data_IF_526859864002
#
_entry.id   IF_526859864002
#
_cell.length_a   1.000
_cell.length_b   1.000
_cell.length_c   1.000
_cell.angle_alpha   90.00
_cell.angle_beta   90.00
_cell.angle_gamma   90.00
#
_symmetry.space_group_name_H-M   'P 1'
#
loop_
_entity.id
_entity.type
_entity.pdbx_description
1 polymer ?
#
# COMPACT_ATOMS: atom_id res chain seq x y z
N UNK A 1 30.19 15.00 -2.42
CA UNK A 1 29.17 14.29 -2.85
C UNK A 1 28.83 13.02 -2.38
N UNK A 2 28.33 13.48 -0.43
CA UNK A 2 27.78 12.65 0.98
C UNK A 2 26.63 12.29 0.38
N UNK A 3 26.85 11.06 -0.13
CA UNK A 3 25.25 9.86 0.30
C UNK A 3 25.07 9.80 1.05
N UNK A 4 23.58 10.55 2.05
CA UNK A 4 22.81 10.59 2.86
C UNK A 4 22.06 9.26 2.91
N UNK A 5 22.38 8.12 3.35
CA UNK A 5 21.65 6.76 3.26
C UNK A 5 20.13 7.36 3.85
N UNK A 6 18.80 7.26 3.73
CA UNK A 6 17.98 7.35 4.57
C UNK A 6 18.35 6.63 5.50
N UNK A 7 18.31 6.74 6.90
CA UNK A 7 18.56 5.78 8.24
C UNK A 7 17.18 5.60 8.70
N UNK A 8 16.39 4.43 7.90
CA UNK A 8 15.02 3.73 8.61
C UNK A 8 15.64 2.54 9.28
N UNK A 9 16.77 2.61 9.99
CA UNK A 9 16.77 2.05 11.38
C UNK A 9 16.37 2.50 12.77
N UNK A 10 15.08 3.13 12.38
CA UNK A 10 14.50 3.25 13.61
C UNK A 10 13.18 2.70 13.46
N UNK A 11 12.83 1.47 12.88
CA UNK A 11 11.37 0.68 12.63
C UNK A 11 11.48 -0.46 13.93
N UNK A 12 12.26 -0.11 14.98
CA UNK A 12 12.08 -0.81 15.49
C UNK A 12 12.34 0.17 17.16
N UNK A 13 12.49 1.11 16.98
CA UNK A 13 11.72 2.09 18.20
C UNK A 13 10.37 1.61 18.62
N UNK A 14 9.67 0.95 20.33
CA UNK A 14 9.54 0.52 20.42
C UNK A 14 8.12 1.93 20.75
N UNK A 15 8.45 3.23 20.39
CA UNK A 15 7.86 4.22 20.29
C UNK A 15 6.83 5.01 19.58
N UNK A 16 7.69 3.74 18.00
CA UNK A 16 6.52 4.38 17.01
C UNK A 16 5.06 4.25 17.04
N UNK A 17 4.48 4.73 16.73
CA UNK A 17 2.87 5.00 16.74
C UNK A 17 2.23 3.65 15.75
N UNK A 18 1.62 2.56 16.41
CA UNK A 18 1.62 1.42 15.42
C UNK A 18 0.02 2.39 14.10
N UNK A 19 0.22 1.51 13.59
CA UNK A 19 -0.83 2.16 12.36
C UNK A 19 -1.90 0.98 11.94
N UNK A 20 -3.31 0.85 11.94
CA UNK A 20 -3.74 0.13 11.83
C UNK A 20 -4.53 0.61 10.57
N UNK A 21 -4.92 -0.44 9.69
CA UNK A 21 -6.04 -0.68 8.54
C UNK A 21 -7.13 -1.73 8.96
N UNK A 22 -8.08 -1.46 8.74
CA UNK A 22 -9.24 -2.08 8.70
C UNK A 22 -9.51 -2.37 7.31
N UNK A 23 -9.39 -3.72 6.71
CA UNK A 23 -9.82 -4.26 5.56
C UNK A 23 -10.69 -5.58 5.15
N UNK A 24 -11.51 -5.47 4.30
CA UNK A 24 -12.53 -6.36 4.09
C UNK A 24 -10.89 -8.29 3.58
N UNK A 25 -11.13 -8.79 4.34
CA UNK A 25 -9.86 -10.20 4.51
C UNK A 25 -10.69 -11.00 3.14
N UNK A 26 -11.68 -10.48 2.41
CA UNK A 26 -12.08 -11.80 1.27
C UNK A 26 -11.37 -11.03 0.06
N UNK A 27 -11.53 -9.68 -0.11
CA UNK A 27 -10.48 -8.97 -1.32
C UNK A 27 -9.32 -8.56 -0.93
N UNK A 28 -8.52 -8.64 0.33
CA UNK A 28 -7.37 -8.06 0.59
C UNK A 28 -6.92 -8.93 1.49
N UNK A 29 -5.54 -8.97 1.02
CA UNK A 29 -4.15 -9.44 1.90
C UNK A 29 -3.40 -8.61 2.20
N UNK A 30 -2.85 -8.54 3.12
CA UNK A 30 -1.26 -8.09 3.49
C UNK A 30 -0.05 -9.11 3.23
N UNK A 31 0.76 -8.27 2.56
CA UNK A 31 2.21 -9.19 2.20
C UNK A 31 2.97 -9.33 3.83
N UNK A 32 3.05 -10.40 4.42
CA UNK A 32 3.66 -10.17 5.88
C UNK A 32 5.41 -9.31 5.45
N UNK A 33 5.11 -8.50 6.91
CA UNK A 33 6.30 -7.54 7.11
C UNK A 33 7.34 -8.21 7.82
N UNK A 34 7.05 -9.56 8.28
CA UNK A 34 8.12 -10.45 8.83
C UNK A 34 7.40 -11.54 9.11
N UNK A 35 8.40 -12.85 8.37
CA UNK A 35 8.35 -14.28 8.52
C UNK A 35 8.51 -15.06 9.55
N UNK A 36 7.62 -15.47 10.39
CA UNK A 36 7.46 -15.54 12.02
C UNK A 36 7.25 -17.04 11.62
N UNK A 37 6.10 -17.58 11.12
CA UNK A 37 5.78 -19.30 11.18
C UNK A 37 6.49 -20.16 9.96
N UNK A 38 6.62 -21.39 10.34
CA UNK A 38 7.02 -22.26 9.73
C UNK A 38 6.91 -22.63 8.34
N UNK A 39 5.16 -22.16 8.06
CA UNK A 39 4.11 -21.99 7.23
C UNK A 39 4.42 -20.93 5.97
N UNK A 40 4.91 -20.18 6.89
CA UNK A 40 4.58 -18.79 6.12
C UNK A 40 6.53 -18.31 5.85
N UNK A 41 7.26 -19.27 6.11
CA UNK A 41 8.73 -18.55 6.21
C UNK A 41 9.29 -17.37 5.24
N UNK A 42 8.42 -17.48 4.05
CA UNK A 42 9.15 -16.48 3.11
C UNK A 42 8.19 -16.73 2.26
N UNK A 43 8.21 -15.27 1.46
CA UNK A 43 7.72 -14.85 0.53
C UNK A 43 6.68 -15.79 -1.10
N UNK A 44 7.81 -16.81 -1.21
CA UNK A 44 7.71 -18.02 -2.29
C UNK A 44 6.26 -18.82 -1.67
N UNK A 45 7.02 -19.36 -0.45
CA UNK A 45 5.64 -20.48 0.24
C UNK A 45 4.39 -19.58 0.58
N UNK A 46 4.52 -18.50 1.40
CA UNK A 46 3.54 -17.58 1.50
C UNK A 46 2.37 -17.37 -0.08
N UNK A 47 3.23 -16.95 -1.30
CA UNK A 47 2.61 -16.44 -2.04
C UNK A 47 1.68 -17.81 -3.03
N UNK A 48 2.49 -19.15 -2.63
CA UNK A 48 1.53 -20.23 -2.74
C UNK A 48 0.48 -20.72 -2.06
N UNK A 49 0.78 -20.55 -0.79
CA UNK A 49 -0.53 -21.22 0.16
C UNK A 49 -1.69 -19.86 0.31
N UNK A 50 -1.35 -18.80 0.12
CA UNK A 50 -2.00 -17.54 -0.65
C UNK A 50 -3.15 -17.77 -1.63
N UNK A 51 -2.13 -18.23 -3.00
CA UNK A 51 -3.05 -18.75 -3.71
C UNK A 51 -3.92 -20.05 -3.53
N UNK A 52 -3.40 -21.21 -2.50
CA UNK A 52 -4.03 -22.38 -2.38
C UNK A 52 -6.05 -21.95 -2.04
N UNK A 53 -5.76 -21.07 -1.12
CA UNK A 53 -6.78 -20.25 -0.12
C UNK A 53 -7.64 -19.92 -1.48
N UNK A 54 -6.91 -18.87 -1.93
CA UNK A 54 -7.80 -18.20 -3.09
C UNK A 54 -8.54 -19.26 -3.80
N UNK A 55 -7.71 -20.58 -4.40
CA UNK A 55 -8.38 -21.25 -4.91
C UNK A 55 -9.70 -22.45 -4.70
N UNK A 56 -10.12 -22.32 -2.97
CA UNK A 56 -10.23 -23.58 -2.08
C UNK A 56 -11.75 -23.44 -2.88
N UNK A 57 -12.35 -22.71 -2.93
CA UNK A 57 -13.61 -22.93 -3.61
C UNK A 57 -14.10 -23.00 -5.10
N UNK A 58 -12.76 -22.80 -6.09
CA UNK A 58 -13.59 -22.47 -7.39
C UNK A 58 -12.83 -24.10 -8.12
N UNK A 59 -12.64 -24.02 -9.05
CA UNK A 59 -12.37 -24.86 -9.97
C UNK A 59 -10.98 -24.71 -11.13
N UNK A 60 -9.64 -24.91 -10.34
CA UNK A 60 -8.62 -23.96 -11.26
C UNK A 60 -8.11 -25.19 -12.77
N UNK A 61 -7.96 -24.35 -13.47
CA UNK A 61 -7.47 -25.30 -14.49
C UNK A 61 -5.97 -25.66 -14.14
N UNK A 62 -5.06 -26.88 -14.33
CA UNK A 62 -3.94 -27.21 -14.28
C UNK A 62 -2.91 -25.86 -14.17
N UNK A 63 -2.22 -25.70 -13.81
CA UNK A 63 -1.33 -24.10 -13.28
C UNK A 63 -1.63 -23.19 -13.20
N UNK A 64 -3.17 -22.84 -13.02
CA UNK A 64 -3.80 -21.68 -12.09
C UNK A 64 -3.29 -21.28 -11.31
N UNK A 65 -3.32 -21.85 -10.40
CA UNK A 65 -2.72 -21.93 -8.93
C UNK A 65 -1.44 -21.33 -8.84
N UNK A 66 -0.11 -22.28 -9.30
CA UNK A 66 0.73 -21.99 -9.26
C UNK A 66 1.34 -20.33 -10.59
N UNK A 67 0.47 -20.14 -11.31
CA UNK A 67 0.56 -18.69 -12.15
C UNK A 67 0.16 -17.34 -11.21
N UNK A 68 -1.12 -17.88 -10.58
CA UNK A 68 -1.31 -16.36 -9.31
C UNK A 68 -0.63 -16.70 -8.21
N UNK A 69 0.45 -17.36 -7.57
CA UNK A 69 1.23 -17.70 -6.86
C UNK A 69 2.30 -16.84 -7.06
N UNK A 70 3.02 -17.10 -8.53
CA UNK A 70 4.18 -16.44 -9.36
C UNK A 70 3.43 -14.72 -9.48
N UNK A 71 2.57 -14.11 -9.06
CA UNK A 71 2.11 -12.82 -9.54
C UNK A 71 1.95 -12.04 -8.40
N UNK A 72 1.36 -13.19 -6.91
CA UNK A 72 1.43 -12.42 -5.88
C UNK A 72 3.11 -12.31 -5.00
N UNK A 73 4.01 -13.44 -5.62
CA UNK A 73 5.20 -13.15 -5.19
C UNK A 73 6.06 -12.01 -5.69
N UNK A 74 5.49 -11.81 -7.61
CA UNK A 74 6.21 -10.48 -8.03
C UNK A 74 5.60 -9.58 -7.00
N UNK A 75 4.75 -9.17 -7.49
CA UNK A 75 3.78 -8.14 -6.23
C UNK A 75 4.71 -7.52 -4.86
N UNK A 76 4.55 -8.94 -4.35
CA UNK A 76 5.37 -8.89 -2.76
C UNK A 76 7.35 -8.40 -2.88
N UNK A 77 7.30 -9.07 -3.78
CA UNK A 77 9.16 -8.50 -4.21
C UNK A 77 9.32 -7.09 -4.82
N UNK A 78 7.75 -6.50 -5.50
CA UNK A 78 8.34 -5.86 -5.80
C UNK A 78 7.99 -3.67 -4.50
N UNK A 79 6.78 -4.49 -3.88
CA UNK A 79 6.66 -3.69 -2.79
C UNK A 79 8.27 -4.08 -1.65
N UNK A 80 8.59 -4.93 -1.54
CA UNK A 80 10.00 -4.80 -0.25
C UNK A 80 10.86 -4.58 -1.40
N UNK A 81 11.27 -4.12 -2.44
CA UNK A 81 12.53 -3.80 -3.02
C UNK A 81 12.01 -1.94 -2.94
N UNK A 82 10.80 -1.34 -3.23
CA UNK A 82 10.62 -0.02 -3.91
C UNK A 82 10.41 0.51 -2.35
N UNK A 83 9.51 -0.13 -1.40
CA UNK A 83 9.42 0.32 -0.01
C UNK A 83 9.26 -0.53 1.09
N UNK A 84 10.66 -1.06 1.44
CA UNK A 84 10.62 -1.63 2.28
C UNK A 84 10.66 -1.04 3.81
N UNK A 85 9.71 -1.44 4.80
CA UNK A 85 8.88 -0.73 5.95
C UNK A 85 7.67 -0.72 5.56
N UNK A 86 7.38 -0.19 4.88
CA UNK A 86 5.89 0.04 3.79
C UNK A 86 4.75 -0.78 4.40
N UNK A 87 3.63 -1.03 5.01
CA UNK A 87 2.77 -2.36 4.59
C UNK A 87 2.13 -1.93 3.47
N UNK A 88 2.26 -3.48 2.79
CA UNK A 88 1.95 -3.42 1.53
C UNK A 88 0.66 -4.67 1.75
N UNK A 89 -0.22 -3.93 0.96
CA UNK A 89 -1.74 -4.40 0.54
C UNK A 89 -1.76 -4.86 -0.57
N UNK A 90 -2.65 -6.49 -0.82
CA UNK A 90 -3.05 -7.03 -2.01
C UNK A 90 -4.38 -6.79 -2.58
N UNK A 91 -5.12 -5.79 -3.37
CA UNK A 91 -6.23 -5.69 -3.83
C UNK A 91 -6.48 -7.19 -4.62
N UNK A 92 -7.05 -8.78 -4.09
CA UNK A 92 -7.26 -10.16 -4.79
C UNK A 92 -9.00 -10.48 -4.82
N UNK A 93 -9.50 -9.49 -5.45
CA UNK A 93 -11.04 -9.79 -5.47
C UNK A 93 -11.59 -11.00 -6.04
N UNK A 94 -10.95 -11.96 -6.65
CA UNK A 94 -10.64 -13.31 -7.45
C UNK A 94 -9.61 -13.57 -8.31
N UNK A 95 -9.58 -15.17 -8.05
CA UNK A 95 -8.04 -15.47 -8.15
C UNK A 95 -7.82 -15.36 -9.94
N UNK A 96 -9.35 -15.41 -10.91
CA UNK A 96 -9.59 -15.56 -12.12
C UNK A 96 -9.69 -13.83 -12.89
N UNK A 97 -9.29 -12.94 -11.40
CA UNK A 97 -8.94 -11.77 -11.86
C UNK A 97 -7.83 -11.63 -12.80
N UNK A 98 -7.69 -10.28 -13.04
CA UNK A 98 -6.06 -9.41 -13.25
C UNK A 98 -5.02 -9.47 -12.48
N UNK A 99 -5.12 -10.74 -12.01
CA UNK A 99 -3.77 -10.35 -11.13
C UNK A 99 -4.14 -9.32 -9.83
N UNK A 100 -3.16 -9.45 -8.89
CA UNK A 100 -3.24 -8.15 -7.65
C UNK A 100 -2.52 -6.77 -7.94
N UNK A 101 -3.22 -5.83 -6.94
CA UNK A 101 -3.26 -4.91 -7.49
C UNK A 101 -2.63 -3.81 -6.10
N UNK A 102 -1.49 -3.78 -6.09
CA UNK A 102 -0.64 -3.30 -4.68
C UNK A 102 -1.18 -2.24 -3.97
N UNK A 103 -1.11 -2.08 -3.23
CA UNK A 103 -1.58 -0.71 -2.11
C UNK A 103 -0.04 -0.60 -1.13
N UNK A 104 0.33 0.53 -0.90
CA UNK A 104 1.20 0.48 -0.16
C UNK A 104 1.04 1.59 0.38
N UNK A 105 0.94 1.41 2.13
CA UNK A 105 0.99 2.17 3.32
C UNK A 105 2.22 2.94 4.33
N UNK A 106 2.75 3.58 3.98
CA UNK A 106 3.62 4.24 4.70
C UNK A 106 3.69 5.16 5.89
N UNK A 107 4.40 5.34 6.97
CA UNK A 107 4.33 6.52 7.55
C UNK A 107 5.79 7.43 7.98
N UNK A 108 5.57 8.40 7.82
CA UNK A 108 6.69 9.21 7.51
C UNK A 108 6.95 10.42 8.40
N UNK A 109 8.40 10.43 9.16
CA UNK A 109 8.10 11.65 9.91
C UNK A 109 8.10 12.89 9.52
N UNK A 110 7.48 14.02 9.75
CA UNK A 110 7.47 14.78 9.29
C UNK A 110 8.93 15.83 9.42
N UNK A 111 9.26 16.46 8.50
CA UNK A 111 10.85 17.47 8.61
C UNK A 111 10.29 18.68 8.60
N UNK A 112 10.99 19.71 8.77
CA UNK A 112 10.92 21.17 8.51
C UNK A 112 10.32 21.96 7.71
N UNK A 113 8.87 21.11 7.31
CA UNK A 113 8.06 21.53 5.41
C UNK A 113 6.86 21.80 6.24
N UNK A 114 6.10 23.18 5.49
CA UNK A 114 4.85 23.16 5.83
C UNK A 114 4.07 22.19 5.46
N UNK A 115 3.00 21.84 6.08
CA UNK A 115 2.43 20.08 5.69
C UNK A 115 1.63 20.28 4.87
N UNK A 116 1.22 21.72 4.32
CA UNK A 116 0.28 21.36 2.75
C UNK A 116 0.90 21.69 1.49
N UNK A 117 2.66 22.17 1.71
CA UNK A 117 3.55 21.69 0.72
C UNK A 117 3.80 20.27 0.88
N UNK A 118 4.49 19.99 1.96
CA UNK A 118 4.78 18.80 2.15
C UNK A 118 3.31 17.70 1.34
N UNK A 119 1.76 17.98 2.11
CA UNK A 119 1.37 16.54 1.32
C UNK A 119 1.52 16.92 0.28
N UNK A 120 1.72 17.93 -0.79
CA UNK A 120 1.82 18.07 -2.15
C UNK A 120 2.63 17.36 -3.16
N UNK A 121 3.96 17.15 -2.36
CA UNK A 121 5.24 16.99 -2.68
C UNK A 121 4.92 15.57 -2.57
N UNK A 122 3.89 14.96 -1.38
CA UNK A 122 4.01 13.18 -1.28
C UNK A 122 3.01 12.66 -2.02
N UNK A 123 1.97 13.76 -2.41
CA UNK A 123 1.14 12.95 -3.61
C UNK A 123 1.68 13.59 -4.92
N UNK A 124 2.44 14.21 -5.16
CA UNK A 124 3.24 14.65 -6.59
C UNK A 124 2.22 15.21 -7.28
N UNK A 125 1.49 15.99 -6.55
CA UNK A 125 0.43 16.94 -6.96
C UNK A 125 0.57 18.32 -8.20
N UNK A 126 2.01 18.56 -7.92
CA UNK A 126 2.72 19.47 -8.77
C UNK A 126 3.32 18.37 -9.82
N UNK A 127 3.52 17.40 -10.59
CA UNK A 127 4.55 16.96 -11.20
C UNK A 127 4.11 17.42 -12.50
N UNK A 128 5.42 17.41 -12.97
CA UNK A 128 5.06 17.72 -14.22
C UNK A 128 5.62 16.42 -15.55
N UNK A 129 6.25 15.18 -14.80
CA UNK A 129 6.03 14.07 -15.93
C UNK A 129 4.66 13.27 -15.95
N UNK A 130 3.81 14.23 -15.16
CA UNK A 130 2.56 13.38 -15.69
C UNK A 130 2.08 13.55 -17.30
N UNK A 131 1.71 12.84 -18.04
CA UNK A 131 1.03 12.91 -18.87
C UNK A 131 -0.18 13.94 -19.29
N UNK A 132 -0.80 14.79 -18.31
CA UNK A 132 -2.23 15.59 -18.00
C UNK A 132 -1.74 15.69 -16.56
N UNK A 133 -2.34 17.14 -16.19
CA UNK A 133 -2.17 17.73 -15.18
C UNK A 133 -2.82 17.21 -14.30
N UNK A 134 -2.27 16.53 -13.06
CA UNK A 134 -3.12 15.71 -12.05
C UNK A 134 -3.98 16.12 -11.35
N UNK A 135 -5.11 15.55 -11.10
CA UNK A 135 -6.48 15.57 -10.69
C UNK A 135 -6.00 15.46 -8.99
N UNK A 136 -6.30 16.99 -8.26
CA UNK A 136 -5.67 17.05 -6.85
C UNK A 136 -7.21 17.16 -5.92
N UNK A 137 -7.49 16.33 -5.11
CA UNK A 137 -8.84 16.65 -4.55
C UNK A 137 -8.29 16.49 -2.97
N UNK A 138 -9.38 17.02 -2.09
CA UNK A 138 -9.19 16.88 -0.93
C UNK A 138 -10.06 15.77 -0.11
N UNK A 139 -9.31 14.94 0.22
CA UNK A 139 -9.37 13.70 1.53
C UNK A 139 -9.25 13.84 2.40
N UNK A 140 -10.50 14.09 3.38
CA UNK A 140 -10.05 14.44 4.40
C UNK A 140 -10.62 12.73 5.66
N UNK A 141 -9.78 12.00 6.44
CA UNK A 141 -10.15 11.14 7.05
C UNK A 141 -10.51 11.22 8.47
N UNK A 142 -11.94 10.34 8.80
CA UNK A 142 -12.18 10.70 10.33
C UNK A 142 -11.16 10.59 11.46
N UNK A 143 -9.98 10.23 11.28
CA UNK A 143 -8.99 9.25 12.00
C UNK A 143 -7.58 10.36 11.86
N UNK A 144 -7.00 10.69 10.42
CA UNK A 144 -5.96 11.48 10.28
C UNK A 144 -6.06 12.72 10.19
N UNK A 145 -7.59 13.78 10.28
CA UNK A 145 -7.90 14.65 9.39
C UNK A 145 -7.35 14.94 8.07
N UNK A 146 -7.11 16.07 7.71
CA UNK A 146 -7.06 16.57 6.57
C UNK A 146 -6.34 16.03 5.63
N UNK A 147 -6.47 16.03 4.27
CA UNK A 147 -5.76 15.19 3.81
C UNK A 147 -5.74 14.97 2.01
N UNK A 148 -4.86 14.94 1.08
CA UNK A 148 -5.06 15.28 -0.50
C UNK A 148 -4.90 13.50 -1.31
N UNK A 149 -5.82 13.50 -2.30
CA UNK A 149 -6.11 12.54 -2.84
C UNK A 149 -5.57 12.96 -4.55
N UNK A 150 -4.50 12.37 -4.72
CA UNK A 150 -4.39 12.77 -6.28
C UNK A 150 -3.97 11.25 -7.20
N UNK A 151 -4.56 11.67 -8.44
CA UNK A 151 -4.60 10.79 -9.48
C UNK A 151 -4.05 11.32 -10.52
N UNK A 152 -2.61 10.83 -11.25
CA UNK A 152 -2.39 10.85 -11.80
C UNK A 152 -1.79 9.44 -13.31
N UNK A 153 -1.72 10.01 -14.47
CA UNK A 153 -1.00 8.99 -15.23
C UNK A 153 0.57 9.67 -15.77
N UNK A 154 1.19 8.84 -15.73
CA UNK A 154 2.63 8.55 -16.35
C UNK A 154 3.39 7.92 -17.36
N UNK A 155 3.91 8.69 -18.01
CA UNK A 155 4.70 7.70 -19.17
C UNK A 155 4.78 6.27 -18.60
N UNK A 156 4.80 5.42 -19.19
CA UNK A 156 5.77 3.97 -18.68
C UNK A 156 6.44 3.33 -19.87
N UNK A 157 6.50 2.27 -20.19
CA UNK A 157 7.60 1.88 -21.27
C UNK A 157 6.60 1.23 -22.37
N UNK A 158 7.79 1.12 -23.72
CA UNK A 158 6.72 1.12 -25.12
C UNK A 158 5.84 1.45 -25.32
N UNK A 159 5.55 2.96 -24.77
CA UNK A 159 4.42 3.69 -25.06
C UNK A 159 3.39 3.28 -24.39
N UNK A 160 3.21 2.85 -23.20
CA UNK A 160 2.64 2.18 -22.27
C UNK A 160 2.44 3.39 -21.24
N UNK A 161 1.39 3.53 -20.40
CA UNK A 161 0.99 4.10 -19.43
C UNK A 161 0.98 4.09 -18.39
N UNK A 162 1.20 4.41 -17.09
CA UNK A 162 0.83 3.92 -15.43
C UNK A 162 -0.23 5.28 -14.90
N UNK A 163 -1.12 4.24 -14.51
CA UNK A 163 -2.04 4.88 -13.58
C UNK A 163 -1.34 4.92 -12.30
N UNK A 164 -1.44 5.96 -11.37
CA UNK A 164 -1.04 6.14 -10.08
C UNK A 164 -2.19 7.14 -8.98
N UNK A 165 -2.83 6.21 -8.31
CA UNK A 165 -3.39 7.23 -7.19
C UNK A 165 -2.52 7.09 -5.57
N UNK A 166 -2.62 8.39 -5.14
CA UNK A 166 -1.99 8.55 -4.10
C UNK A 166 -2.62 9.28 -2.90
N UNK A 167 -2.55 9.10 -1.80
CA UNK A 167 -3.38 9.75 -0.59
C UNK A 167 -2.31 10.22 0.59
N UNK A 168 -2.39 11.34 1.16
CA UNK A 168 -1.47 11.57 2.08
C UNK A 168 -2.05 12.65 2.75
N UNK A 169 -2.33 11.90 4.60
CA UNK A 169 -2.45 12.90 5.60
C UNK A 169 -1.40 13.02 6.34
N UNK A 170 -1.36 14.28 7.13
CA UNK A 170 -0.91 14.75 8.26
C UNK A 170 -1.69 14.60 9.35
N UNK A 171 -0.51 14.06 9.94
CA UNK A 171 -1.27 13.42 11.51
C UNK A 171 -0.49 14.40 12.44
N UNK A 172 -1.15 15.63 13.16
CA UNK A 172 -0.11 16.33 14.59
C UNK A 172 -0.10 15.88 15.12
N UNK A 173 -0.59 15.10 15.78
CA UNK A 173 -0.38 14.50 17.36
C UNK A 173 1.15 13.68 17.23
N UNK A 174 1.54 13.25 16.38
CA UNK A 174 2.74 12.31 16.12
C UNK A 174 3.50 12.83 14.92
N UNK A 175 3.57 14.21 14.40
CA UNK A 175 3.83 14.76 13.55
C UNK A 175 4.63 13.72 12.33
N UNK A 176 3.72 13.28 11.74
CA UNK A 176 4.11 12.23 10.60
C UNK A 176 3.39 12.81 9.21
N UNK A 177 3.22 12.03 8.63
CA UNK A 177 2.61 12.00 7.64
C UNK A 177 2.35 10.52 6.98
N UNK A 178 1.08 9.58 7.03
CA UNK A 178 0.51 8.54 6.38
C UNK A 178 0.47 8.91 4.42
N UNK A 179 1.20 8.04 3.97
CA UNK A 179 1.01 7.88 2.58
C UNK A 179 0.60 6.44 2.12
N UNK A 180 -0.59 6.63 1.10
CA UNK A 180 -1.19 5.74 0.75
C UNK A 180 -0.75 5.20 -0.55
N UNK A 181 -0.19 4.58 -1.71
CA UNK A 181 0.47 4.77 -3.00
C UNK A 181 -0.32 3.40 -3.60
N UNK A 182 -0.98 3.46 -4.52
CA UNK A 182 -0.99 2.44 -5.82
C UNK A 182 -0.61 2.62 -7.18
N UNK A 183 -0.15 2.02 -8.30
CA UNK A 183 0.66 2.09 -9.06
C UNK A 183 0.03 0.79 -10.14
N UNK A 184 -0.53 0.77 -11.37
CA UNK A 184 -0.82 -0.18 -12.19
C UNK A 184 -0.41 0.38 -13.60
N UNK A 185 -0.76 -0.83 -14.40
CA UNK A 185 -1.26 -0.23 -16.05
C UNK A 185 -2.41 -0.68 -16.66
N UNK A 186 -2.66 -1.42 -15.53
CA UNK A 186 -4.28 -1.57 -15.58
C UNK A 186 -5.27 -0.64 -15.23
N UNK A 187 -6.20 0.11 -15.73
CA UNK A 187 -6.78 1.17 -15.47
C UNK A 187 -8.16 0.69 -15.10
N UNK A 188 -8.62 -0.32 -15.58
CA UNK A 188 -9.73 -0.85 -15.42
C UNK A 188 -9.76 -1.90 -14.24
N UNK A 189 -8.67 -2.27 -13.46
CA UNK A 189 -8.94 -3.36 -12.38
C UNK A 189 -8.44 -1.83 -11.19
N UNK A 190 -7.99 -0.68 -11.57
CA UNK A 190 -7.74 0.38 -10.46
C UNK A 190 -8.72 0.93 -10.55
N UNK A 191 -9.62 1.90 -11.35
CA UNK A 191 -11.22 1.56 -10.98
C UNK A 191 -11.99 0.94 -10.17
N UNK A 192 -11.97 -0.45 -10.93
CA UNK A 192 -12.66 -1.24 -9.82
C UNK A 192 -12.08 -1.47 -8.51
N UNK A 193 -11.07 -1.11 -8.15
CA UNK A 193 -10.46 -1.41 -6.50
C UNK A 193 -10.92 -0.04 -6.31
N UNK A 194 -11.08 1.29 -6.57
CA UNK A 194 -11.04 2.19 -5.99
C UNK A 194 -11.89 2.45 -4.81
N UNK A 195 -13.41 1.96 -4.88
CA UNK A 195 -14.15 1.93 -3.32
C UNK A 195 -13.34 1.53 -2.25
N UNK A 196 -12.64 0.01 -2.72
CA UNK A 196 -12.22 -0.67 -1.82
C UNK A 196 -10.78 0.12 -0.98
N UNK A 197 -9.71 0.57 -2.16
CA UNK A 197 -8.65 1.53 -1.73
C UNK A 197 -9.54 2.80 -0.82
N UNK A 198 -10.59 3.44 -0.85
CA UNK A 198 -11.01 4.50 -0.33
C UNK A 198 -11.47 4.48 0.42
N UNK A 199 -11.98 3.17 1.07
CA UNK A 199 -12.31 2.30 2.41
C UNK A 199 -11.19 2.02 2.89
N UNK A 200 -10.01 1.72 2.53
CA UNK A 200 -8.73 1.75 3.26
C UNK A 200 -8.39 2.80 4.03
N UNK A 201 -8.31 3.85 2.68
CA UNK A 201 -8.06 5.07 3.18
C UNK A 201 -9.11 5.81 4.47
N UNK A 202 -10.60 5.32 4.46
CA UNK A 202 -11.17 6.15 5.30
C UNK A 202 -11.05 5.11 7.04
N UNK A 203 -10.37 4.03 6.91
CA UNK A 203 -10.19 3.20 7.85
C UNK A 203 -8.89 2.94 8.52
N UNK A 204 -7.96 3.76 7.81
CA UNK A 204 -6.77 3.91 8.32
C UNK A 204 -6.56 5.33 9.60
N UNK A 205 -5.93 4.74 10.15
CA UNK A 205 -5.95 5.13 12.12
C UNK A 205 -4.83 4.77 12.52
N UNK A 206 -3.92 5.75 13.64
CA UNK A 206 -3.20 5.20 14.45
C UNK A 206 -3.32 4.31 15.42
N UNK A 207 -2.78 3.40 15.91
CA UNK A 207 -3.30 3.01 17.72
C UNK A 207 -3.51 3.67 18.33
N UNK A 208 -4.08 3.80 19.04
CA UNK A 208 -4.30 4.31 20.74
C UNK A 208 -3.55 3.75 21.93
N UNK A 209 -2.78 4.84 22.79
CA UNK A 209 -2.10 4.74 23.81
C UNK A 209 -2.87 3.16 24.54
N UNK A 210 -2.14 2.20 24.55
CA UNK A 210 -2.88 0.66 25.57
C UNK A 210 -3.75 -0.37 24.25
N UNK A 211 -4.15 0.04 22.97
CA UNK A 211 -4.83 -0.41 22.08
C UNK A 211 -3.76 -1.95 22.16
N UNK A 212 -2.39 -2.05 21.69
CA UNK A 212 -1.44 -2.48 21.58
C UNK A 212 -1.64 -4.00 22.62
N UNK A 213 -1.59 -3.41 23.84
CA UNK A 213 -1.68 -4.75 24.89
C UNK A 213 -2.99 -5.52 24.46
N UNK A 214 -4.37 -5.19 23.55
CA UNK A 214 -5.38 -6.36 23.88
C UNK A 214 -5.29 -7.17 22.38
N UNK A 215 -4.10 -6.94 21.03
CA UNK A 215 -4.24 -7.69 19.93
C UNK A 215 -2.62 -8.46 20.28
N UNK A 216 -2.19 -8.87 21.36
CA UNK A 216 -1.37 -10.20 21.85
C UNK A 216 -1.89 -11.25 22.90
N UNK A 217 -3.36 -11.36 22.83
CA UNK A 217 -4.08 -12.55 23.19
C UNK A 217 -5.11 -13.31 22.77
#
# INVERSE_FOLDING_TARGET
VTETTPSWEHANDETAPGLVIDYDASVWCEVPPMWVEEDWAELGTWSLRFSELCWEHEDPAPGDVEAYADQLRGAGEIAQAHAPGARALLYTPHPRARGPLTVLVDVLPAEDMEPAAALRLLTLADDDDAVRAPVVDAFPSPDLGDGLRVSRAIPGDEDGLFFQLRYAWYYEEYDAYVLMVTITHDLELLISAIPEIEYLAMSTRFLEPGEAEVMDE
#
